data_IF_818226780941
#
_entry.id   IF_818226780941
#
_cell.length_a   1.000
_cell.length_b   1.000
_cell.length_c   1.000
_cell.angle_alpha   90.00
_cell.angle_beta   90.00
_cell.angle_gamma   90.00
#
_symmetry.space_group_name_H-M   'P 1'
#
loop_
_entity.id
_entity.type
_entity.pdbx_description
1 polymer ?
#
# COMPACT_ATOMS: atom_id res chain seq x y z
N UNK A 1 -24.77 42.16 -25.64
CA UNK A 1 -24.15 41.74 -24.91
C UNK A 1 -24.55 40.05 -24.83
N UNK A 2 -24.18 39.69 -25.71
CA UNK A 2 -24.71 37.89 -25.34
C UNK A 2 -24.25 37.44 -24.05
N UNK A 3 -24.77 37.27 -23.27
CA UNK A 3 -24.37 36.28 -21.73
C UNK A 3 -23.47 34.81 -22.20
N UNK A 4 -22.61 34.55 -22.14
CA UNK A 4 -21.54 33.38 -22.09
C UNK A 4 -22.92 32.03 -21.90
N UNK A 5 -23.04 31.66 -23.05
CA UNK A 5 -23.74 30.32 -22.53
C UNK A 5 -22.97 28.88 -21.47
N UNK A 6 -24.03 28.49 -20.44
CA UNK A 6 -23.75 27.48 -19.35
C UNK A 6 -22.76 26.42 -19.84
N UNK A 7 -22.31 25.75 -21.37
CA UNK A 7 -21.75 25.15 -21.58
C UNK A 7 -20.00 25.25 -21.52
N UNK A 8 -19.48 26.49 -20.87
CA UNK A 8 -17.74 26.39 -21.08
C UNK A 8 -17.48 26.20 -19.54
N UNK A 9 -18.60 26.44 -18.34
CA UNK A 9 -18.27 26.03 -17.62
C UNK A 9 -17.98 24.81 -16.52
N UNK A 10 -18.58 23.59 -17.44
CA UNK A 10 -18.41 22.90 -17.21
C UNK A 10 -17.37 21.23 -17.50
N UNK A 11 -16.31 22.09 -17.82
CA UNK A 11 -15.04 21.64 -18.60
C UNK A 11 -14.56 21.04 -17.00
N UNK A 12 -15.40 19.54 -16.67
CA UNK A 12 -14.44 18.55 -15.24
C UNK A 12 -13.18 18.97 -15.78
N UNK A 13 -12.24 19.77 -14.66
CA UNK A 13 -11.32 20.29 -14.70
C UNK A 13 -10.44 18.81 -14.56
N UNK A 14 -9.77 17.84 -15.60
CA UNK A 14 -8.89 16.47 -15.01
C UNK A 14 -8.47 17.46 -14.45
N UNK A 15 -8.00 16.45 -13.18
CA UNK A 15 -6.75 16.89 -12.22
C UNK A 15 -5.71 16.71 -13.35
N UNK A 16 -4.73 17.72 -12.69
CA UNK A 16 -3.47 17.91 -13.12
C UNK A 16 -2.57 17.06 -12.83
N UNK A 17 -1.81 15.91 -13.92
CA UNK A 17 -1.35 14.26 -13.69
C UNK A 17 -0.11 15.30 -12.55
N UNK A 18 0.40 14.93 -11.53
CA UNK A 18 1.58 15.37 -10.76
C UNK A 18 2.56 14.40 -10.40
N UNK A 19 1.92 12.91 -10.87
CA UNK A 19 2.78 12.24 -10.57
C UNK A 19 3.48 11.43 -11.79
N UNK A 20 4.78 11.21 -11.77
CA UNK A 20 5.22 9.95 -12.55
C UNK A 20 4.89 8.61 -12.74
N UNK A 21 4.74 7.57 -13.36
CA UNK A 21 4.99 6.23 -12.95
C UNK A 21 5.87 5.72 -12.02
N UNK A 22 7.20 6.22 -11.99
CA UNK A 22 7.97 5.37 -11.35
C UNK A 22 7.08 5.87 -9.53
N UNK A 23 6.98 7.22 -9.58
CA UNK A 23 6.83 7.89 -8.65
C UNK A 23 4.80 7.19 -8.01
N UNK A 24 3.76 6.68 -8.62
CA UNK A 24 3.31 5.79 -8.34
C UNK A 24 3.83 4.53 -8.13
N UNK A 25 4.84 3.53 -8.83
CA UNK A 25 5.13 2.50 -8.23
C UNK A 25 5.76 2.58 -6.99
N UNK A 26 6.63 3.17 -6.66
CA UNK A 26 7.46 3.52 -5.72
C UNK A 26 6.40 4.02 -4.48
N UNK A 27 5.50 5.01 -4.64
CA UNK A 27 4.51 5.17 -3.59
C UNK A 27 3.55 3.90 -3.42
N UNK A 28 3.24 2.87 -4.51
CA UNK A 28 2.82 1.66 -4.16
C UNK A 28 3.30 0.79 -3.00
N UNK A 29 4.80 0.55 -3.79
CA UNK A 29 5.07 -0.04 -3.29
C UNK A 29 5.53 0.20 -1.65
N UNK A 30 5.85 1.73 -1.20
CA UNK A 30 6.10 2.36 0.14
C UNK A 30 4.72 2.57 0.93
N UNK A 31 3.86 2.27 0.22
CA UNK A 31 2.25 2.06 0.88
C UNK A 31 2.06 0.60 1.57
N UNK A 32 2.54 -0.06 1.39
CA UNK A 32 2.40 -1.70 1.03
C UNK A 32 3.51 -2.56 2.32
N UNK A 33 4.63 -1.34 2.58
CA UNK A 33 6.26 -1.52 3.20
C UNK A 33 6.49 -2.88 3.40
N UNK A 34 6.96 -3.31 2.43
CA UNK A 34 7.48 -5.02 2.09
C UNK A 34 8.42 -5.31 3.27
N UNK A 35 8.97 -4.86 3.86
CA UNK A 35 10.11 -5.12 4.85
C UNK A 35 8.93 -5.60 6.34
N UNK A 36 7.87 -4.32 6.67
CA UNK A 36 6.99 -4.71 7.50
C UNK A 36 6.50 -6.01 7.66
N UNK A 37 5.50 -6.00 6.10
CA UNK A 37 4.41 -6.89 5.66
C UNK A 37 5.12 -8.36 5.89
N UNK A 38 6.77 -8.66 5.49
CA UNK A 38 7.39 -9.99 5.57
C UNK A 38 7.46 -10.20 7.46
N UNK A 39 7.60 -9.19 8.54
CA UNK A 39 8.29 -9.32 9.57
C UNK A 39 7.19 -9.62 10.27
N UNK A 40 5.70 -9.25 10.13
CA UNK A 40 4.71 -9.13 10.43
C UNK A 40 3.61 -10.75 9.90
N UNK A 41 3.24 -10.33 8.70
CA UNK A 41 2.68 -11.66 8.09
C UNK A 41 3.26 -12.86 7.15
N UNK A 42 4.69 -12.21 6.66
CA UNK A 42 5.59 -13.37 6.13
C UNK A 42 6.00 -14.58 6.93
N UNK A 43 6.25 -13.88 8.21
CA UNK A 43 6.16 -15.20 9.78
C UNK A 43 5.04 -15.86 10.25
N UNK A 44 3.65 -15.23 10.07
CA UNK A 44 2.66 -15.87 10.57
C UNK A 44 2.62 -16.81 9.57
N UNK A 45 2.72 -16.60 8.08
CA UNK A 45 2.25 -17.56 7.32
C UNK A 45 3.36 -18.72 7.49
N UNK A 46 4.32 -18.54 7.50
CA UNK A 46 5.28 -19.24 8.21
C UNK A 46 4.87 -20.37 9.69
N UNK A 47 4.63 -19.58 10.62
CA UNK A 47 4.54 -20.39 11.42
C UNK A 47 2.52 -21.19 11.49
N UNK A 48 1.78 -20.82 10.86
CA UNK A 48 0.49 -21.49 10.11
C UNK A 48 0.99 -22.78 9.50
N UNK A 49 1.75 -22.52 8.06
CA UNK A 49 1.81 -23.39 6.99
C UNK A 49 3.25 -24.28 7.18
N UNK A 50 4.02 -24.01 8.21
CA UNK A 50 5.22 -24.57 8.40
C UNK A 50 6.08 -24.22 6.85
N UNK A 51 6.88 -25.97 6.60
CA UNK A 51 7.52 -25.80 5.24
C UNK A 51 6.73 -25.89 4.31
N UNK A 52 4.92 -25.78 4.00
CA UNK A 52 4.70 -25.29 2.43
C UNK A 52 4.45 -23.71 3.11
N UNK A 53 5.02 -23.08 4.14
CA UNK A 53 5.04 -21.27 4.13
C UNK A 53 5.19 -20.52 2.65
N UNK A 54 6.43 -21.22 2.03
CA UNK A 54 6.73 -20.60 0.54
C UNK A 54 5.17 -21.25 -0.55
N UNK A 55 4.74 -21.92 -0.31
CA UNK A 55 4.13 -22.23 -1.55
C UNK A 55 2.89 -22.16 -1.19
N UNK A 56 2.25 -21.27 0.25
CA UNK A 56 1.19 -20.54 0.37
C UNK A 56 1.12 -19.16 -0.02
N UNK A 57 2.82 -18.72 0.52
CA UNK A 57 2.95 -17.12 -0.13
C UNK A 57 2.98 -17.23 -1.41
N UNK A 58 3.31 -18.45 -2.33
CA UNK A 58 3.13 -18.07 -4.02
C UNK A 58 2.10 -17.67 -3.89
N UNK A 59 0.81 -19.28 -3.53
CA UNK A 59 -0.64 -19.04 -4.29
C UNK A 59 -1.06 -17.77 -3.90
N UNK A 60 -1.25 -17.17 -2.57
CA UNK A 60 -1.33 -15.83 -2.48
C UNK A 60 -1.51 -14.76 -3.12
N UNK A 61 -0.06 -14.51 -3.25
CA UNK A 61 0.72 -13.74 -4.61
C UNK A 61 0.18 -14.22 -5.95
N UNK A 62 -0.08 -14.93 -6.72
CA UNK A 62 -0.98 -15.65 -7.65
C UNK A 62 -2.62 -15.15 -7.74
N UNK A 63 -3.24 -15.38 -6.97
CA UNK A 63 -4.30 -14.74 -6.61
C UNK A 63 -4.76 -13.01 -5.81
N UNK A 64 -3.71 -12.46 -5.55
CA UNK A 64 -3.47 -11.02 -5.71
C UNK A 64 -3.50 -10.36 -7.28
N UNK A 65 -2.52 -11.24 -8.04
CA UNK A 65 -2.09 -10.76 -9.21
C UNK A 65 -3.82 -10.71 -10.30
N UNK A 66 -4.40 -12.10 -10.17
CA UNK A 66 -5.33 -12.00 -10.54
C UNK A 66 -6.37 -10.46 -10.13
N UNK A 67 -6.80 -10.34 -9.14
CA UNK A 67 -7.22 -9.09 -8.44
C UNK A 67 -6.71 -7.95 -8.88
N UNK A 68 -5.16 -7.68 -9.22
CA UNK A 68 -4.76 -6.36 -9.70
C UNK A 68 -4.82 -6.68 -11.58
N UNK A 69 -5.30 -7.83 -12.10
CA UNK A 69 -5.64 -7.34 -13.65
C UNK A 69 -7.15 -6.98 -13.43
N UNK A 70 -8.21 -7.44 -13.08
CA UNK A 70 -9.32 -6.77 -12.70
C UNK A 70 -9.43 -5.33 -12.26
N UNK A 71 -8.75 -4.72 -11.72
CA UNK A 71 -8.66 -2.99 -10.93
C UNK A 71 -7.70 -2.54 -12.60
N UNK A 72 -6.68 -3.56 -12.93
CA UNK A 72 -6.43 -2.50 -14.14
C UNK A 72 -7.43 -2.32 -15.18
N UNK A 73 -7.85 -3.68 -16.11
CA UNK A 73 -8.96 -3.13 -16.64
C UNK A 73 -9.78 -2.32 -16.36
N UNK A 74 -10.28 -2.01 -15.09
CA UNK A 74 -11.20 -1.12 -14.66
C UNK A 74 -10.57 0.26 -14.56
N UNK A 75 -9.88 0.40 -14.78
CA UNK A 75 -8.50 1.81 -14.54
C UNK A 75 -8.80 2.27 -15.59
N UNK A 76 -8.30 1.50 -16.85
CA UNK A 76 -8.25 2.05 -17.98
C UNK A 76 -9.70 2.67 -18.63
N UNK A 77 -10.69 2.28 -17.78
CA UNK A 77 -12.32 2.56 -18.47
C UNK A 77 -12.83 3.76 -17.57
N UNK A 78 -12.28 3.90 -16.19
CA UNK A 78 -12.68 5.00 -15.36
C UNK A 78 -11.33 5.83 -14.86
N UNK A 79 -11.12 6.89 -15.64
CA UNK A 79 -9.99 7.59 -15.08
C UNK A 79 -10.16 8.28 -14.29
N UNK A 80 -11.06 8.74 -13.88
CA UNK A 80 -11.76 9.56 -12.91
C UNK A 80 -11.73 9.19 -11.12
N UNK A 81 -11.34 10.14 -9.87
CA UNK A 81 -10.77 9.86 -9.03
C UNK A 81 -11.96 9.09 -8.31
N UNK A 82 -11.26 8.50 -7.01
CA UNK A 82 -12.23 7.29 -6.00
C UNK A 82 -12.17 6.27 -6.59
N UNK A 83 -11.34 5.58 -7.07
CA UNK A 83 -11.30 4.18 -7.21
C UNK A 83 -12.27 3.17 -7.02
N UNK A 84 -12.07 1.92 -5.94
CA UNK A 84 -12.81 1.02 -6.07
C UNK A 84 -14.89 1.76 -6.29
N UNK A 85 -14.79 3.02 -5.27
CA UNK A 85 -16.00 3.54 -5.21
C UNK A 85 -16.88 3.88 -6.88
N UNK A 86 -15.47 4.32 -7.14
CA UNK A 86 -16.19 4.82 -9.01
C UNK A 86 -16.20 3.95 -9.73
N UNK A 87 -15.46 2.69 -9.59
CA UNK A 87 -15.77 1.38 -10.79
C UNK A 87 -17.13 0.92 -9.95
N UNK A 88 -17.55 0.55 -8.98
CA UNK A 88 -18.58 0.05 -8.16
C UNK A 88 -20.10 0.86 -8.66
N UNK A 89 -20.00 2.24 -8.67
CA UNK A 89 -20.88 3.17 -8.48
C UNK A 89 -21.03 3.57 -10.12
N UNK A 90 -20.10 3.20 -11.09
CA UNK A 90 -20.27 3.85 -12.08
C UNK A 90 -20.77 2.18 -13.20
N UNK A 91 -19.88 0.77 -12.66
CA UNK A 91 -20.49 -0.38 -13.51
C UNK A 91 -21.56 -1.27 -13.24
N UNK A 92 -22.24 -1.13 -12.00
CA UNK A 92 -23.02 -1.71 -11.00
C UNK A 92 -24.68 -0.76 -10.58
N UNK A 93 -24.48 -0.70 -9.49
CA UNK A 93 -25.46 0.08 -9.06
C UNK A 93 -24.81 1.90 -8.05
N UNK A 94 -25.61 2.35 -7.92
CA UNK A 94 -25.21 3.39 -7.24
C UNK A 94 -24.81 3.16 -5.88
N UNK A 95 -26.09 2.44 -5.11
CA UNK A 95 -26.02 1.82 -4.06
C UNK A 95 -25.01 0.87 -3.30
N UNK A 96 -24.33 0.00 -4.72
CA UNK A 96 -22.90 -0.53 -4.49
C UNK A 96 -21.81 0.20 -4.32
N UNK A 97 -21.81 1.14 -5.05
CA UNK A 97 -20.87 1.86 -5.20
C UNK A 97 -20.83 2.84 -3.95
N UNK A 98 -21.50 3.33 -3.25
CA UNK A 98 -22.10 4.15 -1.87
C UNK A 98 -20.91 2.93 -0.79
N UNK A 99 -21.68 1.45 -1.01
CA UNK A 99 -21.36 0.56 0.10
C UNK A 99 -19.85 0.16 -0.20
N UNK A 100 -19.45 -0.12 -0.94
CA UNK A 100 -18.00 -0.37 -1.31
C UNK A 100 -17.39 0.97 -1.51
N UNK A 101 -17.59 2.64 -1.36
CA UNK A 101 -16.86 3.40 -0.98
C UNK A 101 -17.18 3.34 0.71
N UNK A 102 -17.83 3.36 1.29
CA UNK A 102 -17.85 3.05 2.87
C UNK A 102 -16.40 1.73 3.28
N UNK A 103 -16.85 0.87 2.45
CA UNK A 103 -15.76 -0.49 3.25
C UNK A 103 -14.67 -0.33 2.64
N UNK A 104 -14.22 0.61 2.04
CA UNK A 104 -12.88 0.84 1.87
C UNK A 104 -12.44 1.75 2.55
N UNK A 105 -13.16 2.99 3.33
CA UNK A 105 -12.56 3.80 4.35
C UNK A 105 -12.93 3.13 5.41
N UNK A 106 -12.90 2.19 5.56
CA UNK A 106 -13.08 0.91 6.81
C UNK A 106 -11.58 0.34 6.61
N UNK A 107 -11.79 -0.64 5.66
CA UNK A 107 -10.31 -1.09 5.24
C UNK A 107 -9.72 -0.19 5.37
N UNK A 108 -9.01 1.17 4.86
CA UNK A 108 -8.39 1.70 5.03
C UNK A 108 -7.39 2.21 6.14
N UNK A 109 -8.57 2.43 7.43
CA UNK A 109 -8.83 2.96 8.53
C UNK A 109 -7.94 1.26 9.47
N UNK A 110 -8.45 0.23 8.81
CA UNK A 110 -8.04 -0.79 9.99
C UNK A 110 -6.62 -1.42 9.19
N UNK A 111 -6.92 -0.87 7.86
CA UNK A 111 -5.28 -1.37 7.29
C UNK A 111 -3.86 -0.44 7.96
N UNK A 112 -4.08 1.04 7.61
CA UNK A 112 -3.54 1.64 8.68
C UNK A 112 -3.03 1.58 10.03
N UNK A 113 -3.77 1.00 11.06
CA UNK A 113 -3.84 0.76 12.29
C UNK A 113 -3.14 -0.69 12.05
N UNK A 114 -3.52 -1.64 11.68
CA UNK A 114 -2.47 -2.79 11.86
C UNK A 114 -1.18 -2.77 11.42
N UNK A 115 -0.91 -1.60 10.05
CA UNK A 115 0.87 -1.18 10.12
C UNK A 115 1.49 -0.46 11.19
N UNK A 116 0.99 0.35 12.19
CA UNK A 116 0.62 1.13 12.89
C UNK A 116 1.48 0.22 14.49
N UNK A 117 0.41 -1.07 14.48
CA UNK A 117 0.72 -2.15 15.60
C UNK A 117 1.91 -3.24 15.30
N UNK A 118 2.07 -3.27 14.29
CA UNK A 118 3.27 -4.18 13.52
C UNK A 118 4.22 -3.35 14.17
N UNK A 119 4.50 -1.72 13.32
CA UNK A 119 5.16 -1.57 13.55
C UNK A 119 6.23 -1.19 15.28
N UNK A 120 5.23 -1.08 15.57
CA UNK A 120 5.05 -1.07 17.33
C UNK A 120 5.60 -2.76 17.85
N UNK A 121 4.97 -2.99 17.93
CA UNK A 121 5.30 -4.42 18.01
C UNK A 121 7.09 -5.24 17.88
N UNK A 122 7.41 -4.93 16.51
CA UNK A 122 8.56 -4.93 15.96
C UNK A 122 10.14 -4.00 16.50
N UNK A 123 9.45 -2.29 16.62
CA UNK A 123 10.54 -1.82 17.54
C UNK A 123 10.51 -2.18 19.18
N UNK A 124 9.22 -1.95 19.72
CA UNK A 124 9.24 -2.86 21.40
C UNK A 124 10.19 -3.86 21.44
N UNK A 125 10.36 -5.02 20.68
CA UNK A 125 11.38 -6.06 20.31
C UNK A 125 12.46 -6.33 20.03
N UNK A 126 12.75 -5.35 19.20
CA UNK A 126 14.14 -4.88 18.62
C UNK A 126 14.41 -4.28 19.64
N UNK A 127 14.22 -3.17 20.40
CA UNK A 127 14.94 -1.68 20.96
C UNK A 127 14.27 -1.57 22.32
N UNK A 128 13.44 -2.41 22.51
CA UNK A 128 12.85 -2.39 24.37
C UNK A 128 11.99 -1.09 24.11
N UNK A 129 11.71 -0.52 23.15
CA UNK A 129 11.17 1.14 23.67
C UNK A 129 9.72 0.81 23.74
N UNK A 130 8.90 1.33 24.65
CA UNK A 130 7.15 1.44 24.92
C UNK A 130 6.79 1.53 23.65
N UNK A 131 5.48 0.92 23.59
CA UNK A 131 4.34 0.32 22.57
C UNK A 131 3.88 2.11 22.15
N UNK A 132 3.40 2.42 23.12
CA UNK A 132 2.91 3.73 23.44
C UNK A 132 3.68 4.96 22.67
N UNK A 133 4.89 4.91 22.93
CA UNK A 133 5.58 6.20 23.09
C UNK A 133 5.73 5.90 21.13
N UNK A 134 6.00 4.98 20.81
CA UNK A 134 6.30 4.30 18.59
C UNK A 134 5.10 4.97 18.44
N UNK A 135 3.46 3.84 19.06
CA UNK A 135 2.58 4.62 17.96
C UNK A 135 2.10 6.02 18.26
N UNK A 136 1.94 6.88 19.34
CA UNK A 136 2.05 8.12 19.14
C UNK A 136 3.03 9.18 18.44
N UNK A 137 4.23 8.65 18.07
CA UNK A 137 5.05 8.92 17.63
C UNK A 137 4.67 9.09 15.78
N UNK A 138 4.62 7.71 15.21
CA UNK A 138 3.94 7.21 14.06
C UNK A 138 2.62 8.17 13.73
N UNK A 139 1.71 8.14 14.69
CA UNK A 139 0.44 8.95 14.39
C UNK A 139 0.50 10.09 14.52
N UNK A 140 1.52 10.88 15.29
CA UNK A 140 2.01 12.65 15.33
C UNK A 140 2.86 12.47 13.59
N UNK A 141 3.81 11.64 13.20
CA UNK A 141 4.58 12.08 12.15
C UNK A 141 3.30 11.71 10.64
N UNK A 142 2.99 10.77 10.81
CA UNK A 142 1.87 10.40 9.54
C UNK A 142 0.77 11.55 9.58
N UNK A 143 0.53 12.35 11.15
CA UNK A 143 -0.52 13.25 10.76
C UNK A 143 0.14 14.56 10.35
N UNK A 144 1.21 14.72 10.24
CA UNK A 144 1.90 16.11 10.12
C UNK A 144 2.14 15.72 8.53
N UNK A 145 2.29 14.95 8.24
CA UNK A 145 2.72 14.65 6.66
C UNK A 145 1.21 14.39 5.68
N UNK A 146 0.10 14.27 6.78
CA UNK A 146 -1.70 14.39 6.39
C UNK A 146 -1.55 15.91 5.91
N UNK A 147 -1.26 17.05 6.56
CA UNK A 147 -1.22 18.18 6.86
C UNK A 147 -0.53 18.98 5.60
N UNK A 148 0.47 18.39 5.52
CA UNK A 148 1.74 18.82 4.54
C UNK A 148 1.13 18.74 3.32
N UNK A 149 0.27 17.80 2.67
CA UNK A 149 -0.21 17.47 1.51
C UNK A 149 0.70 16.16 0.90
N UNK A 150 -0.27 15.66 -0.35
CA UNK A 150 0.21 14.41 -0.87
C UNK A 150 1.81 14.60 -1.68
N UNK A 151 2.19 15.77 -1.78
CA UNK A 151 3.90 15.77 -2.56
C UNK A 151 4.83 15.67 -1.64
N UNK A 152 4.67 16.01 -0.87
CA UNK A 152 5.90 15.88 0.60
C UNK A 152 5.52 14.87 1.00
N UNK A 153 4.42 14.23 1.17
CA UNK A 153 4.32 12.38 1.43
C UNK A 153 4.62 11.34 0.68
N UNK A 154 4.57 11.79 -0.48
CA UNK A 154 5.15 10.83 -1.67
C UNK A 154 6.27 10.84 -2.15
N UNK A 155 6.97 12.36 -1.64
CA UNK A 155 8.75 12.46 -1.73
C UNK A 155 9.32 11.40 -0.78
N UNK A 156 8.48 11.06 0.66
CA UNK A 156 9.22 10.69 1.35
C UNK A 156 8.74 9.19 1.71
N UNK A 157 7.55 8.51 0.70
CA UNK A 157 7.45 7.12 0.70
C UNK A 157 8.18 6.85 -0.59
N UNK A 158 8.81 7.48 -1.36
CA UNK A 158 9.92 6.98 -2.42
C UNK A 158 11.51 6.94 -2.08
N UNK A 159 11.41 7.61 -1.13
CA UNK A 159 12.96 7.61 -0.20
C UNK A 159 12.80 6.23 0.74
N UNK A 160 11.92 6.57 1.45
CA UNK A 160 11.80 5.35 2.74
C UNK A 160 11.22 3.80 1.69
N UNK A 161 10.69 3.60 0.63
CA UNK A 161 10.47 2.67 -0.47
C UNK A 161 11.83 1.99 -0.44
N UNK A 162 12.69 3.20 -1.46
CA UNK A 162 14.45 2.75 -1.96
C UNK A 162 14.69 2.14 -0.98
N UNK A 163 14.90 2.67 0.03
CA UNK A 163 15.70 2.34 1.47
C UNK A 163 15.14 0.93 1.96
N UNK A 164 14.47 0.68 1.83
CA UNK A 164 13.37 -0.36 2.21
C UNK A 164 13.75 -1.80 1.19
N UNK A 165 13.57 -1.15 -0.18
CA UNK A 165 14.17 -2.51 -0.83
C UNK A 165 15.40 -2.67 -0.73
N UNK A 166 16.57 -1.34 -0.82
CA UNK A 166 17.57 -1.36 -0.36
C UNK A 166 18.30 -2.68 0.78
N UNK A 167 17.77 -2.08 1.46
CA UNK A 167 17.89 -3.09 3.03
C UNK A 167 17.55 -4.60 2.43
N UNK A 168 16.31 -4.97 2.14
CA UNK A 168 15.96 -5.88 1.45
C UNK A 168 16.48 -6.96 1.09
N UNK A 169 17.32 -6.06 -0.28
CA UNK A 169 17.85 -6.78 -1.56
C UNK A 169 19.36 -7.15 -0.48
N UNK A 170 20.07 -6.14 0.31
CA UNK A 170 21.34 -6.36 1.09
C UNK A 170 20.81 -8.17 1.79
N UNK A 171 19.88 -7.71 2.93
CA UNK A 171 19.62 -8.89 3.57
C UNK A 171 19.36 -9.86 2.54
N UNK A 172 18.76 -10.08 1.69
CA UNK A 172 18.74 -11.45 0.59
C UNK A 172 19.85 -12.16 0.56
N UNK A 173 20.84 -10.85 -0.47
CA UNK A 173 22.31 -11.70 -0.35
C UNK A 173 23.21 -12.11 0.63
N UNK A 174 23.24 -11.30 1.68
CA UNK A 174 23.71 -11.70 2.76
C UNK A 174 23.16 -13.27 3.34
N UNK A 175 21.55 -13.22 3.36
CA UNK A 175 21.56 -14.84 3.82
C UNK A 175 21.35 -15.59 2.49
N UNK A 176 21.82 -15.41 1.39
CA UNK A 176 22.57 -16.44 0.27
C UNK A 176 23.54 -16.93 0.22
N UNK A 177 24.41 -15.70 0.95
CA UNK A 177 26.07 -15.94 0.90
C UNK A 177 26.02 -16.94 1.91
N UNK A 178 25.53 -16.76 3.19
CA UNK A 178 25.30 -17.29 4.57
C UNK A 178 25.22 -18.94 4.65
N UNK A 179 24.53 -18.83 3.57
CA UNK A 179 24.12 -20.63 3.27
C UNK A 179 24.89 -21.30 1.78
N UNK A 180 25.57 -20.37 1.47
CA UNK A 180 26.75 -21.18 0.24
C UNK A 180 25.80 -21.60 -0.42
N UNK A 181 24.66 -20.78 -0.93
CA UNK A 181 24.12 -21.09 -2.11
C UNK A 181 23.10 -22.52 -2.26
N UNK A 182 23.54 -23.10 -0.88
CA UNK A 182 22.60 -24.42 -1.04
C UNK A 182 21.03 -24.18 -0.22
N UNK A 183 20.18 -24.93 -1.08
CA UNK A 183 18.80 -24.96 -1.07
C UNK A 183 18.72 -25.80 -0.22
N UNK A 184 17.74 -25.51 1.26
CA UNK A 184 17.99 -25.84 2.63
C UNK A 184 17.16 -27.46 2.42
N UNK A 185 18.11 -28.40 1.97
CA UNK A 185 17.30 -30.57 1.95
C UNK A 185 17.21 -30.54 3.02
N UNK A 186 16.20 -30.96 3.35
CA UNK A 186 15.84 -31.40 4.94
C UNK A 186 16.05 -32.69 5.61
#
# INVERSE_FOLDING_TARGET
>A
MSKPSINEQQKTREPERHLSFLDIVFLSMGGQSPFLSILTYGLAAFLYAGLFGPIAIILGTLLVLINGLVVYELSKRFTKEGGYYTYAFYSLTKRLGFETGWLYVFYSLTYGVAYILGATYVIYHVLGISPWIVGLGIVGITSIFAILGIRVSTKYAIVAASLEIAVMTTLAFLFIQSTHFYFYNP
#
